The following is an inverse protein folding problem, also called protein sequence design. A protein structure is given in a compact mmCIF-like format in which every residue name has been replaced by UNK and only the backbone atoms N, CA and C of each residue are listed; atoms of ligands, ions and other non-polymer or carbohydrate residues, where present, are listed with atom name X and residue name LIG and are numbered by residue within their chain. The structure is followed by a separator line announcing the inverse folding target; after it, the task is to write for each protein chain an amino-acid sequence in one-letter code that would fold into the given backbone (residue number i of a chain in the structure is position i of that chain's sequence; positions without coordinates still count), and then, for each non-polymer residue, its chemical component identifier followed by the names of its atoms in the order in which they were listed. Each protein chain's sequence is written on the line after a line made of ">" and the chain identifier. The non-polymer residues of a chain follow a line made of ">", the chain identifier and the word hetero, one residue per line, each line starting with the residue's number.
data_IF_240705272874
#
_entry.id   IF_240705272874
#
_cell.length_a   1.000
_cell.length_b   1.000
_cell.length_c   1.000
_cell.angle_alpha   90.00
_cell.angle_beta   90.00
_cell.angle_gamma   90.00
#
_symmetry.space_group_name_H-M   'P 1'
#
loop_
_entity.id
_entity.type
_entity.pdbx_description
1 polymer ?
#
# COMPACT_ATOMS: atom_id res chain seq x y z
N UNK A 1 -31.61 59.67 50.19
CA UNK A 1 -32.99 59.54 49.04
C UNK A 1 -31.98 58.54 48.38
N UNK A 2 -32.24 57.38 48.02
CA UNK A 2 -31.80 56.15 47.28
C UNK A 2 -30.97 56.20 46.60
N UNK A 3 -29.90 54.80 46.25
CA UNK A 3 -30.52 53.33 46.80
C UNK A 3 -29.14 52.65 46.56
N UNK A 4 -29.20 51.60 47.64
CA UNK A 4 -28.28 50.18 47.46
C UNK A 4 -27.95 49.82 45.80
N UNK A 5 -26.54 49.06 45.94
CA UNK A 5 -26.68 47.97 45.53
C UNK A 5 -24.85 47.57 44.79
N UNK A 6 -24.28 47.14 45.86
CA UNK A 6 -23.67 45.53 46.05
C UNK A 6 -23.17 45.61 45.05
N UNK A 7 -21.26 45.54 45.28
CA UNK A 7 -20.38 44.42 44.55
C UNK A 7 -20.98 42.54 44.25
N UNK A 8 -21.02 42.48 43.15
CA UNK A 8 -21.07 40.96 42.36
C UNK A 8 -19.80 41.31 41.06
N UNK A 9 -18.46 40.57 41.56
CA UNK A 9 -17.10 40.59 40.85
C UNK A 9 -17.75 39.04 40.16
N UNK A 10 -18.27 38.59 38.55
CA UNK A 10 -18.07 37.46 38.20
C UNK A 10 -17.35 37.56 36.88
N UNK A 11 -16.36 37.42 36.96
CA UNK A 11 -15.15 36.84 35.95
C UNK A 11 -15.88 35.13 35.64
N UNK A 12 -16.12 35.10 34.53
CA UNK A 12 -16.37 33.95 34.28
C UNK A 12 -14.87 33.46 33.86
N UNK A 13 -14.67 32.10 33.73
CA UNK A 13 -13.58 31.45 33.83
C UNK A 13 -13.22 31.25 32.50
N UNK A 14 -12.04 31.63 31.57
CA UNK A 14 -11.74 31.31 30.76
C UNK A 14 -11.30 29.97 30.43
N UNK A 15 -11.86 29.34 30.29
CA UNK A 15 -11.89 27.92 29.60
C UNK A 15 -10.89 27.61 28.15
N UNK A 16 -9.84 28.03 28.15
CA UNK A 16 -8.41 28.04 27.66
C UNK A 16 -7.66 27.00 27.77
N UNK A 17 -7.95 25.86 28.45
CA UNK A 17 -6.71 24.53 28.48
C UNK A 17 -7.77 23.34 28.44
N UNK A 18 -7.52 22.87 27.13
CA UNK A 18 -7.44 21.59 26.64
C UNK A 18 -7.80 21.03 25.33
N UNK A 19 -7.70 22.26 24.53
CA UNK A 19 -7.68 21.75 22.80
C UNK A 19 -6.39 21.10 22.61
N UNK A 20 -5.44 21.67 22.69
CA UNK A 20 -4.10 21.34 21.76
C UNK A 20 -3.43 19.69 22.26
N UNK A 21 -3.36 19.15 23.30
CA UNK A 21 -3.10 17.82 23.77
C UNK A 21 -3.97 16.93 23.35
N UNK A 22 -5.36 17.22 22.95
CA UNK A 22 -6.40 15.99 22.59
C UNK A 22 -5.88 16.33 20.97
N UNK A 23 -6.07 17.33 20.59
CA UNK A 23 -5.90 17.27 18.84
C UNK A 23 -4.71 16.80 18.67
N UNK A 24 -3.43 16.89 19.02
CA UNK A 24 -1.77 16.14 18.90
C UNK A 24 -2.38 14.81 18.94
N UNK A 25 -2.79 14.38 19.86
CA UNK A 25 -3.00 12.95 20.02
C UNK A 25 -3.78 11.84 19.26
N UNK A 26 -4.76 12.94 18.81
CA UNK A 26 -5.46 12.09 17.36
C UNK A 26 -5.07 12.13 16.21
N UNK A 27 -3.95 13.60 16.07
CA UNK A 27 -3.29 13.16 14.88
C UNK A 27 -2.09 12.61 14.45
N UNK A 28 -1.77 11.85 15.91
CA UNK A 28 -0.67 11.04 16.14
C UNK A 28 -1.69 9.61 15.56
N UNK A 29 -2.56 9.38 16.07
CA UNK A 29 -3.70 8.31 16.08
C UNK A 29 -3.71 7.87 14.72
N UNK A 30 -4.26 9.08 14.26
CA UNK A 30 -4.57 9.15 12.45
C UNK A 30 -3.54 8.87 11.61
N UNK A 31 -2.42 9.43 12.10
CA UNK A 31 -1.42 8.70 11.01
C UNK A 31 -0.83 7.50 11.77
N UNK A 32 -0.70 7.09 12.63
CA UNK A 32 -0.74 5.47 12.70
C UNK A 32 -1.64 4.82 12.34
N UNK A 33 -2.99 5.02 12.19
CA UNK A 33 -3.89 4.04 11.77
C UNK A 33 -3.71 4.32 10.15
N UNK A 34 -3.71 5.63 9.62
CA UNK A 34 -3.08 5.44 8.08
C UNK A 34 -2.14 4.77 7.65
N UNK A 35 -0.82 4.52 8.52
CA UNK A 35 0.57 4.01 8.53
C UNK A 35 0.25 2.50 8.51
N UNK A 36 -0.19 2.38 9.47
CA UNK A 36 -0.90 0.80 9.64
C UNK A 36 -2.35 0.02 9.22
N UNK A 37 -2.56 0.56 8.64
CA UNK A 37 -3.92 0.02 7.53
C UNK A 37 -2.92 -0.67 6.09
N UNK A 38 -2.38 -1.46 6.23
CA UNK A 38 -1.95 -2.03 4.91
C UNK A 38 -3.16 -2.46 3.81
N UNK A 39 -3.73 -1.60 3.40
CA UNK A 39 -4.81 -1.37 2.32
C UNK A 39 -4.62 -2.32 1.31
N UNK A 40 -3.35 -3.18 1.06
CA UNK A 40 -3.25 -4.22 -0.01
C UNK A 40 -3.64 -5.06 -0.66
N UNK A 41 -4.99 -5.03 -1.51
CA UNK A 41 -6.22 -5.98 -2.19
C UNK A 41 -5.33 -7.29 -1.38
N UNK A 42 -5.86 -7.85 -0.67
CA UNK A 42 -5.40 -9.13 -0.16
C UNK A 42 -5.94 -9.89 -1.17
N UNK A 43 -5.25 -10.20 -2.15
CA UNK A 43 -5.48 -11.55 -2.97
C UNK A 43 -5.33 -12.97 -2.60
N UNK A 44 -6.26 -13.68 -3.29
CA UNK A 44 -6.52 -15.39 -2.71
C UNK A 44 -5.61 -16.02 -3.79
N UNK A 45 -5.31 -17.35 -3.53
CA UNK A 45 -4.40 -18.11 -3.97
C UNK A 45 -3.14 -17.73 -4.21
N UNK A 46 -2.30 -16.83 -3.50
CA UNK A 46 -1.30 -16.67 -4.04
C UNK A 46 -0.21 -17.25 -4.33
N UNK A 47 0.30 -17.28 -5.23
CA UNK A 47 1.64 -18.23 -5.56
C UNK A 47 3.05 -17.45 -5.36
N UNK A 48 3.86 -18.17 -5.10
CA UNK A 48 5.17 -17.41 -4.97
C UNK A 48 6.26 -17.85 -5.69
N UNK A 49 7.08 -17.57 -5.81
CA UNK A 49 8.40 -18.03 -6.75
C UNK A 49 9.58 -17.01 -6.11
N UNK A 50 10.75 -17.73 -6.21
CA UNK A 50 12.20 -17.08 -5.52
C UNK A 50 12.72 -17.31 -7.13
N UNK A 51 13.39 -15.40 -7.32
CA UNK A 51 14.44 -15.65 -8.23
C UNK A 51 15.49 -16.38 -8.19
N UNK A 52 16.30 -16.85 -9.72
CA UNK A 52 17.54 -17.58 -9.82
C UNK A 52 18.59 -17.62 -8.45
N UNK A 53 18.69 -16.56 -8.44
CA UNK A 53 19.80 -16.26 -7.85
C UNK A 53 19.51 -15.38 -6.04
N UNK A 54 18.57 -16.00 -6.00
CA UNK A 54 17.76 -15.86 -4.69
C UNK A 54 17.67 -14.55 -4.00
N UNK A 55 18.06 -13.35 -4.67
CA UNK A 55 17.90 -11.59 -4.36
C UNK A 55 16.14 -11.40 -4.15
N UNK A 56 15.33 -11.74 -4.80
CA UNK A 56 13.87 -11.45 -4.90
C UNK A 56 12.89 -12.65 -4.98
N UNK A 57 11.96 -12.14 -4.37
CA UNK A 57 10.73 -13.02 -4.67
C UNK A 57 10.12 -12.22 -5.35
N UNK A 58 9.38 -13.28 -5.79
CA UNK A 58 8.11 -12.80 -6.98
C UNK A 58 6.66 -13.64 -5.97
N UNK A 59 5.26 -12.29 -5.95
CA UNK A 59 4.11 -12.94 -5.60
C UNK A 59 3.30 -12.27 -6.42
N UNK A 60 2.39 -13.83 -6.71
CA UNK A 60 1.38 -13.39 -7.64
C UNK A 60 0.07 -13.93 -7.40
N UNK A 61 -1.11 -12.98 -6.83
CA UNK A 61 -2.06 -13.28 -5.91
C UNK A 61 -3.55 -13.05 -6.71
N UNK A 62 -4.44 -13.63 -7.10
CA UNK A 62 -5.93 -13.09 -7.37
C UNK A 62 -6.55 -12.23 -6.74
N UNK A 63 -7.01 -11.28 -7.34
CA UNK A 63 -7.47 -10.23 -6.14
C UNK A 63 -9.13 -10.66 -6.76
N UNK A 64 -10.07 -10.59 -7.72
CA UNK A 64 -11.00 -10.95 -8.10
C UNK A 64 -10.91 -11.77 -9.71
N UNK A 65 -12.41 -12.29 -9.28
CA UNK A 65 -12.35 -13.16 -10.24
C UNK A 65 -13.80 -12.68 -10.80
N UNK A 66 -13.73 -12.44 -12.43
CA UNK A 66 -14.67 -11.61 -12.95
C UNK A 66 -15.83 -12.96 -14.11
N UNK A 67 -16.88 -12.97 -13.35
CA UNK A 67 -17.73 -14.23 -14.49
C UNK A 67 -17.72 -13.66 -15.74
N UNK A 68 -16.87 -14.37 -16.62
CA UNK A 68 -17.12 -14.11 -17.97
C UNK A 68 -16.58 -13.25 -19.06
N UNK A 69 -15.53 -12.24 -17.34
CA UNK A 69 -14.28 -12.17 -18.13
C UNK A 69 -12.34 -12.46 -17.66
N UNK A 70 -11.74 -12.01 -17.82
CA UNK A 70 -10.38 -12.20 -17.16
C UNK A 70 -10.31 -11.65 -15.71
N UNK A 71 -9.64 -13.18 -15.25
CA UNK A 71 -9.16 -12.55 -13.71
C UNK A 71 -8.70 -11.37 -13.74
N UNK A 72 -8.33 -10.39 -12.30
CA UNK A 72 -7.96 -9.62 -11.80
C UNK A 72 -7.00 -10.29 -10.93
N UNK A 73 -5.01 -9.49 -11.22
CA UNK A 73 -4.46 -10.35 -10.38
C UNK A 73 -3.39 -8.98 -9.71
N UNK A 74 -2.60 -9.52 -8.71
CA UNK A 74 -1.46 -8.53 -8.36
C UNK A 74 -0.29 -9.47 -8.72
N UNK A 75 0.63 -9.26 -8.82
CA UNK A 75 2.12 -9.37 -9.52
C UNK A 75 3.10 -8.22 -8.35
N UNK A 76 3.86 -8.96 -6.94
CA UNK A 76 4.76 -8.20 -6.07
C UNK A 76 6.06 -8.91 -6.38
N UNK A 77 6.93 -7.90 -6.38
CA UNK A 77 8.14 -8.14 -6.07
C UNK A 77 8.72 -7.49 -4.96
N UNK A 78 9.05 -8.57 -4.05
CA UNK A 78 9.53 -8.54 -2.40
C UNK A 78 11.54 -8.63 -2.49
N UNK A 79 12.61 -7.79 -1.38
CA UNK A 79 13.76 -8.08 -1.37
C UNK A 79 13.40 -9.56 -0.52
N UNK A 80 14.33 -10.55 -1.12
CA UNK A 80 14.73 -12.11 -0.06
C UNK A 80 15.42 -11.56 0.88
N UNK A 81 15.91 -10.82 0.77
CA UNK A 81 16.57 -10.16 2.43
C UNK A 81 16.01 -9.68 3.23
N UNK A 82 15.28 -8.85 3.44
CA UNK A 82 14.42 -7.93 3.67
C UNK A 82 12.76 -8.07 4.04
N UNK A 83 12.22 -8.74 3.65
CA UNK A 83 10.68 -8.81 3.02
C UNK A 83 10.34 -8.01 2.52
N UNK A 84 11.20 -6.79 2.08
CA UNK A 84 10.20 -5.31 2.15
C UNK A 84 9.88 -5.50 0.56
N UNK A 85 8.01 -4.78 0.32
CA UNK A 85 7.94 -5.00 -1.18
C UNK A 85 8.80 -3.83 -1.92
N UNK A 86 9.00 -3.79 -3.23
CA UNK A 86 10.13 -3.39 -4.20
C UNK A 86 9.18 -2.83 -4.83
N UNK A 87 8.24 -3.75 -5.81
CA UNK A 87 7.20 -3.27 -6.69
C UNK A 87 6.14 -3.93 -7.26
N UNK A 88 4.99 -2.87 -7.15
CA UNK A 88 3.71 -3.84 -7.48
C UNK A 88 2.81 -3.46 -8.63
N UNK A 89 2.76 -4.50 -9.68
CA UNK A 89 1.34 -3.95 -10.50
C UNK A 89 0.14 -4.81 -10.32
N UNK A 90 -0.69 -4.33 -10.79
CA UNK A 90 -2.34 -5.34 -11.26
C UNK A 90 -2.32 -5.34 -12.32
N UNK A 91 -2.92 -6.47 -12.57
CA UNK A 91 -3.72 -6.71 -14.34
C UNK A 91 -4.34 -7.60 -14.19
N UNK A 92 -4.95 -8.11 -15.79
CA UNK A 92 -6.03 -9.28 -15.68
C UNK A 92 -5.36 -10.03 -17.06
N UNK A 93 -5.16 -11.62 -16.03
CA UNK A 93 -4.78 -12.21 -17.62
C UNK A 93 -5.83 -13.43 -17.77
N UNK A 94 -5.95 -13.91 -18.63
CA UNK A 94 -6.57 -15.63 -18.64
C UNK A 94 -6.05 -16.58 -17.97
N UNK A 95 -4.10 -16.55 -17.94
CA UNK A 95 -3.00 -17.18 -17.84
C UNK A 95 -2.08 -16.79 -16.99
N UNK A 96 -2.21 -16.85 -16.01
CA UNK A 96 -1.14 -16.26 -14.86
C UNK A 96 0.09 -16.87 -14.51
N UNK A 97 1.09 -16.37 -14.60
CA UNK A 97 2.24 -16.85 -14.38
C UNK A 97 3.47 -15.84 -14.38
N UNK A 98 4.59 -16.84 -12.96
CA UNK A 98 5.59 -16.24 -12.66
C UNK A 98 6.47 -16.58 -13.25
N UNK A 99 7.60 -15.99 -14.42
CA UNK A 99 8.08 -16.12 -14.82
C UNK A 99 9.75 -15.46 -14.64
N UNK A 100 10.87 -15.89 -14.78
CA UNK A 100 12.02 -14.97 -14.16
C UNK A 100 12.85 -14.65 -15.70
N UNK A 101 13.47 -14.33 -16.28
CA UNK A 101 14.05 -13.48 -17.18
C UNK A 101 15.59 -12.62 -17.16
N UNK A 102 16.66 -13.27 -17.99
CA UNK A 102 17.80 -12.86 -17.10
C UNK A 102 19.00 -12.54 -18.58
N UNK A 103 18.27 -12.80 -19.81
CA UNK A 103 18.83 -12.53 -21.15
C UNK A 103 19.59 -11.09 -21.53
N UNK A 104 19.23 -10.39 -21.71
CA UNK A 104 19.60 -8.64 -21.80
C UNK A 104 19.18 -7.49 -20.27
N UNK A 105 18.24 -8.27 -20.33
CA UNK A 105 17.61 -7.03 -18.91
C UNK A 105 17.25 -7.95 -17.92
N UNK A 106 17.25 -8.05 -16.32
CA UNK A 106 16.50 -9.27 -15.60
C UNK A 106 15.24 -8.43 -15.40
N UNK A 107 14.61 -9.36 -15.65
CA UNK A 107 12.76 -8.86 -15.03
C UNK A 107 12.10 -9.72 -14.78
N UNK A 108 10.91 -9.54 -14.38
CA UNK A 108 10.16 -11.20 -13.76
C UNK A 108 9.00 -10.55 -14.52
N UNK A 109 8.26 -11.38 -14.97
CA UNK A 109 6.67 -11.83 -15.71
C UNK A 109 5.81 -12.27 -15.04
N UNK A 110 4.56 -11.78 -14.94
CA UNK A 110 3.34 -11.96 -14.31
C UNK A 110 2.16 -13.07 -15.39
N UNK A 111 1.88 -13.07 -16.32
CA UNK A 111 1.61 -13.42 -17.44
C UNK A 111 2.82 -14.47 -18.30
N UNK A 112 2.24 -15.75 -18.71
CA UNK A 112 2.27 -16.48 -19.73
C UNK A 112 1.67 -15.56 -21.07
N UNK A 113 2.34 -14.92 -22.07
CA UNK A 113 1.73 -13.97 -23.22
C UNK A 113 0.92 -14.67 -23.48
N UNK A 114 -0.44 -14.52 -23.87
CA UNK A 114 -1.34 -14.95 -24.76
C UNK A 114 -1.60 -13.92 -25.90
N UNK A 115 -0.13 -13.16 -25.94
CA UNK A 115 0.21 -12.07 -27.36
C UNK A 115 -0.76 -11.04 -27.08
N UNK A 116 -1.59 -10.87 -26.07
CA UNK A 116 -2.47 -9.03 -25.67
C UNK A 116 -1.35 -8.44 -25.03
N UNK A 117 -1.50 -7.12 -24.69
CA UNK A 117 -0.76 -5.81 -24.21
C UNK A 117 -1.04 -5.98 -22.99
N UNK A 118 -1.43 -7.25 -22.49
CA UNK A 118 -1.80 -7.65 -20.63
C UNK A 118 -0.79 -8.14 -19.99
N UNK A 119 0.99 -8.39 -20.86
CA UNK A 119 1.74 -8.74 -20.08
C UNK A 119 2.47 -8.06 -19.31
N UNK A 120 2.50 -8.38 -17.93
CA UNK A 120 3.09 -7.44 -17.23
C UNK A 120 4.10 -8.04 -16.61
N UNK A 121 5.30 -7.26 -16.43
CA UNK A 121 7.08 -7.10 -16.29
C UNK A 121 7.34 -6.19 -15.74
N UNK A 122 8.30 -6.61 -14.59
CA UNK A 122 8.84 -5.68 -13.56
C UNK A 122 10.25 -6.07 -13.67
N UNK A 123 11.20 -4.79 -13.88
CA UNK A 123 12.44 -4.98 -14.10
C UNK A 123 13.25 -5.17 -13.07
N UNK A 124 14.21 -5.83 -13.05
CA UNK A 124 15.05 -5.79 -11.67
C UNK A 124 16.45 -5.07 -12.10
N UNK A 125 17.25 -4.40 -11.12
CA UNK A 125 16.36 -3.89 -9.94
C UNK A 125 15.33 -3.54 -10.34
N UNK A 126 14.17 -3.46 -9.32
CA UNK A 126 12.63 -2.28 -9.59
C UNK A 126 13.60 -0.74 -9.70
N UNK A 127 12.80 -0.19 -10.72
CA UNK A 127 13.02 1.64 -11.29
C UNK A 127 12.42 2.32 -9.48
N UNK A 128 13.47 3.25 -9.43
CA UNK A 128 13.01 4.48 -8.26
C UNK A 128 11.52 4.81 -8.30
N UNK A 129 10.66 4.35 -9.26
CA UNK A 129 9.53 5.30 -9.23
C UNK A 129 8.46 4.12 -8.40
N UNK A 130 8.92 2.95 -9.42
CA UNK A 130 8.21 1.46 -8.70
C UNK A 130 8.23 1.20 -7.10
N UNK A 131 9.44 1.25 -6.50
CA UNK A 131 9.90 1.88 -5.08
C UNK A 131 9.10 2.48 -4.40
N UNK A 132 9.41 3.91 -4.89
CA UNK A 132 8.56 4.67 -3.73
C UNK A 132 6.70 4.52 -3.76
N UNK A 133 6.14 4.06 -5.58
CA UNK A 133 4.55 3.41 -5.62
C UNK A 133 4.09 2.36 -4.76
N UNK A 134 5.20 1.62 -4.71
CA UNK A 134 5.27 0.22 -3.31
C UNK A 134 5.56 0.88 -2.15
N UNK A 135 6.12 1.98 -1.95
CA UNK A 135 6.11 2.32 -0.52
C UNK A 135 5.19 3.53 0.20
N UNK A 136 4.37 3.77 -1.40
CA UNK A 136 3.13 4.85 -0.60
C UNK A 136 2.07 4.45 0.55
N UNK A 137 1.81 4.86 1.47
CA UNK A 137 0.65 4.41 2.42
C UNK A 137 -0.59 4.57 1.78
N UNK A 138 -1.18 3.69 1.36
CA UNK A 138 -2.29 3.03 0.07
C UNK A 138 -3.62 3.79 0.87
N UNK A 139 -3.82 4.81 0.27
CA UNK A 139 -5.26 5.67 1.04
C UNK A 139 -6.53 4.40 1.17
#
# INVERSE_FOLDING_TARGET
>A
MSNTQNKSSNKSPQSTFAVSRVSRTLLVIVLIVFFAIDRTPYGEECRKSTSPDGTYIANLCLLTRVPGGNPQYAGRVYSAQTGKLLAQHTFSTPVPEISWHSYSDVYVSFSRGDGGDNSVYISLPPLLSDRLLAARPRL
#
